data_IF_679185238473
#
_entry.id   IF_679185238473
#
_cell.length_a   1.000
_cell.length_b   1.000
_cell.length_c   1.000
_cell.angle_alpha   90.00
_cell.angle_beta   90.00
_cell.angle_gamma   90.00
#
_symmetry.space_group_name_H-M   'P 1'
#
loop_
_entity.id
_entity.type
_entity.pdbx_description
1 polymer ?
#
# COMPACT_ATOMS: atom_id res chain seq x y z
N UNK A 1 35.50 -24.30 -50.26
CA UNK A 1 33.77 -23.96 -50.41
C UNK A 1 33.09 -24.47 -49.30
N UNK A 2 33.46 -24.92 -48.07
CA UNK A 2 32.45 -25.58 -47.07
C UNK A 2 32.59 -25.27 -45.65
N UNK A 3 32.88 -24.18 -45.69
CA UNK A 3 33.58 -23.84 -43.72
C UNK A 3 32.59 -22.20 -43.52
N UNK A 4 32.27 -22.20 -44.89
CA UNK A 4 31.03 -20.01 -44.39
C UNK A 4 29.18 -20.98 -44.58
N UNK A 5 29.50 -22.35 -44.63
CA UNK A 5 27.47 -22.58 -44.61
C UNK A 5 27.56 -23.38 -43.32
N UNK A 6 28.13 -23.34 -42.40
CA UNK A 6 27.93 -24.06 -41.24
C UNK A 6 28.32 -22.83 -40.28
N UNK A 7 28.70 -21.52 -40.35
CA UNK A 7 28.71 -20.08 -39.34
C UNK A 7 27.19 -19.65 -39.78
N UNK A 8 26.55 -19.72 -40.45
CA UNK A 8 25.28 -18.79 -40.85
C UNK A 8 24.12 -19.88 -40.06
N UNK A 9 24.20 -21.22 -39.75
CA UNK A 9 23.23 -22.03 -39.09
C UNK A 9 23.27 -22.08 -37.64
N UNK A 10 24.38 -21.68 -37.57
CA UNK A 10 24.54 -21.16 -35.46
C UNK A 10 23.86 -19.89 -34.86
N UNK A 11 23.95 -18.91 -36.19
CA UNK A 11 23.21 -17.52 -35.73
C UNK A 11 21.96 -17.41 -35.64
N UNK A 12 20.85 -18.10 -36.22
CA UNK A 12 19.82 -18.27 -36.84
C UNK A 12 19.04 -18.81 -35.37
N UNK A 13 19.92 -19.48 -34.64
CA UNK A 13 18.90 -20.23 -33.27
C UNK A 13 19.17 -19.46 -32.25
N UNK A 14 19.64 -18.28 -32.10
CA UNK A 14 19.85 -17.66 -31.38
C UNK A 14 19.11 -16.82 -30.99
N UNK A 15 17.78 -16.23 -32.18
CA UNK A 15 16.66 -15.59 -31.90
C UNK A 15 15.69 -16.17 -31.83
N UNK A 16 15.57 -17.24 -30.98
CA UNK A 16 14.24 -17.75 -30.52
C UNK A 16 13.99 -18.40 -29.55
N UNK A 17 14.26 -17.39 -28.29
CA UNK A 17 13.92 -17.48 -27.01
C UNK A 17 13.28 -16.37 -26.61
N UNK A 18 11.88 -16.70 -27.21
CA UNK A 18 10.69 -15.84 -26.31
C UNK A 18 10.93 -16.24 -24.76
N UNK A 19 10.93 -13.83 -24.40
CA UNK A 19 11.07 -13.88 -23.00
C UNK A 19 9.48 -14.87 -22.71
N UNK A 20 9.26 -15.98 -22.41
CA UNK A 20 8.31 -16.36 -21.16
C UNK A 20 8.55 -15.53 -20.01
N UNK A 21 8.20 -14.26 -20.40
CA UNK A 21 7.69 -13.19 -18.74
C UNK A 21 6.38 -14.14 -18.60
N UNK A 22 6.84 -15.32 -17.73
CA UNK A 22 5.75 -15.47 -16.79
C UNK A 22 5.03 -14.10 -15.89
N UNK A 23 3.87 -14.26 -16.75
CA UNK A 23 3.06 -13.53 -15.47
C UNK A 23 2.67 -13.93 -14.65
N UNK A 24 3.75 -13.89 -13.21
CA UNK A 24 3.34 -14.46 -12.45
C UNK A 24 1.90 -13.75 -11.67
N UNK A 25 0.82 -14.21 -11.85
CA UNK A 25 -0.22 -13.64 -11.16
C UNK A 25 0.20 -12.86 -9.63
N UNK A 26 0.43 -12.11 -9.94
CA UNK A 26 0.46 -11.05 -8.40
C UNK A 26 -0.76 -10.71 -8.04
N UNK A 27 -1.05 -11.79 -7.12
CA UNK A 27 -2.35 -11.74 -6.62
C UNK A 27 -1.88 -10.69 -5.57
N UNK A 28 -2.16 -9.16 -5.73
CA UNK A 28 -2.00 -8.09 -4.84
C UNK A 28 -2.38 -8.21 -3.80
N UNK A 29 -1.69 -9.34 -2.44
CA UNK A 29 -2.79 -9.45 -1.05
C UNK A 29 -2.66 -7.97 -0.43
N UNK A 30 -4.33 -7.54 -0.68
CA UNK A 30 -4.62 -6.43 -0.06
C UNK A 30 -4.69 -7.24 1.45
N UNK A 31 -4.15 -5.58 2.47
CA UNK A 31 -4.18 -5.61 3.78
C UNK A 31 -5.29 -5.12 3.86
N UNK A 32 -5.57 -6.23 5.17
CA UNK A 32 -7.51 -6.41 5.77
C UNK A 32 -7.20 -5.13 6.85
N UNK A 33 -8.32 -4.39 6.88
CA UNK A 33 -8.61 -3.56 8.01
C UNK A 33 -10.16 -3.91 8.59
N UNK A 34 -10.18 -3.85 9.08
CA UNK A 34 -11.60 -4.84 10.33
C UNK A 34 -12.11 -2.91 10.92
N UNK A 35 -13.45 -3.71 10.59
CA UNK A 35 -14.42 -2.60 11.48
C UNK A 35 -14.64 -1.48 10.38
N UNK A 36 -15.21 -0.15 10.88
CA UNK A 36 -15.54 0.66 10.24
C UNK A 36 -14.96 1.90 10.55
N UNK A 37 -14.50 2.97 9.60
CA UNK A 37 -13.66 3.67 10.03
C UNK A 37 -14.04 5.09 11.11
N UNK A 38 -13.14 5.11 12.08
CA UNK A 38 -13.40 6.44 12.80
C UNK A 38 -13.03 7.99 12.63
N UNK A 39 -14.23 8.44 12.97
CA UNK A 39 -14.22 9.89 12.51
C UNK A 39 -13.09 10.63 13.52
N UNK A 40 -12.28 11.46 12.71
CA UNK A 40 -11.43 12.10 13.86
C UNK A 40 -11.77 13.48 13.54
N UNK A 41 -11.72 14.40 14.47
CA UNK A 41 -11.98 16.13 15.06
C UNK A 41 -11.05 16.53 14.73
N UNK A 42 -10.89 17.51 13.91
CA UNK A 42 -9.95 18.53 14.34
C UNK A 42 -9.82 20.10 14.99
N UNK A 43 -9.86 20.21 16.06
CA UNK A 43 -10.02 21.32 17.11
C UNK A 43 -9.45 22.02 16.14
N UNK A 44 -8.13 22.74 15.81
CA UNK A 44 -7.03 23.81 15.46
C UNK A 44 -5.97 23.21 14.60
N UNK A 45 -5.47 22.06 14.54
CA UNK A 45 -4.12 21.28 13.80
C UNK A 45 -3.94 20.21 14.71
N UNK A 46 -4.59 19.52 15.36
CA UNK A 46 -4.29 18.05 15.69
C UNK A 46 -5.62 17.35 15.61
N UNK A 47 -5.78 15.88 15.41
CA UNK A 47 -6.35 15.04 15.22
C UNK A 47 -6.99 14.41 16.66
N UNK A 48 -7.99 14.55 17.36
CA UNK A 48 -8.91 13.82 18.12
C UNK A 48 -9.22 12.35 17.85
N UNK A 49 -8.05 11.34 18.61
CA UNK A 49 -8.74 10.28 18.52
C UNK A 49 -9.77 9.30 19.73
N UNK A 50 -11.16 8.95 19.47
CA UNK A 50 -11.76 8.86 20.57
C UNK A 50 -11.18 8.32 21.40
N UNK A 51 -11.28 8.12 22.66
CA UNK A 51 -11.04 7.12 24.00
C UNK A 51 -11.77 5.75 23.67
N UNK A 52 -12.78 5.75 23.14
CA UNK A 52 -13.34 4.40 22.34
C UNK A 52 -12.67 3.68 21.47
N UNK A 53 -11.39 4.13 20.44
CA UNK A 53 -11.06 3.42 19.51
C UNK A 53 -9.85 2.99 20.05
N UNK A 54 -9.55 1.57 19.88
CA UNK A 54 -8.48 1.11 20.35
C UNK A 54 -7.70 1.19 19.01
N UNK A 55 -6.56 1.88 19.35
CA UNK A 55 -5.31 1.73 18.25
C UNK A 55 -4.68 0.30 17.79
N UNK A 56 -4.17 0.19 16.73
CA UNK A 56 -3.63 -0.86 16.36
C UNK A 56 -2.31 -0.83 15.30
N UNK A 57 -1.10 -1.72 15.62
CA UNK A 57 -0.29 -1.40 15.19
C UNK A 57 -0.03 -2.10 13.47
N UNK A 58 -1.25 -2.63 13.30
CA UNK A 58 -1.99 -3.32 12.11
C UNK A 58 -1.83 -2.57 10.78
N UNK A 59 -2.56 -1.16 11.54
CA UNK A 59 -3.07 0.17 11.10
C UNK A 59 -4.79 0.78 11.32
N UNK A 60 -4.53 2.29 11.78
CA UNK A 60 -5.82 2.58 11.93
C UNK A 60 -6.95 2.69 11.22
N UNK A 61 -7.75 2.64 10.81
CA UNK A 61 -8.71 2.83 9.81
C UNK A 61 -9.64 4.04 11.01
N UNK A 62 -9.27 5.08 9.16
CA UNK A 62 -10.11 6.32 10.12
C UNK A 62 -10.75 7.42 9.19
N UNK A 63 -11.27 8.64 9.46
CA UNK A 63 -12.16 9.34 8.50
C UNK A 63 -11.62 10.49 8.62
N UNK A 64 -10.56 10.85 7.91
CA UNK A 64 -10.07 12.62 8.26
C UNK A 64 -10.15 13.58 7.14
N UNK A 65 -11.40 15.00 7.36
CA UNK A 65 -11.79 15.52 6.45
C UNK A 65 -12.76 14.73 5.37
N UNK A 66 -13.51 13.85 5.82
CA UNK A 66 -14.84 13.19 4.77
C UNK A 66 -13.66 12.17 3.93
N UNK A 67 -12.93 11.79 4.35
CA UNK A 67 -12.30 10.68 3.20
C UNK A 67 -11.56 9.40 4.17
N UNK A 68 -11.57 8.55 3.83
CA UNK A 68 -11.16 6.70 4.61
C UNK A 68 -9.86 7.32 4.25
N UNK A 69 -9.06 6.97 5.51
CA UNK A 69 -7.52 6.33 5.42
C UNK A 69 -7.54 5.49 6.21
N UNK A 70 -6.09 4.63 6.00
CA UNK A 70 -5.37 3.89 6.86
C UNK A 70 -3.96 4.52 7.56
N UNK A 71 -4.01 4.64 8.84
CA UNK A 71 -3.07 5.41 9.55
C UNK A 71 -2.12 4.25 10.26
N UNK A 72 -0.77 4.46 9.77
CA UNK A 72 0.13 3.81 10.60
C UNK A 72 0.99 4.57 11.49
N UNK A 73 1.38 4.12 12.43
CA UNK A 73 2.90 4.83 13.47
C UNK A 73 4.44 5.23 12.61
N UNK A 74 4.56 4.25 11.31
CA UNK A 74 5.42 4.21 10.59
C UNK A 74 5.09 4.12 9.25
N UNK A 75 5.86 4.69 8.41
CA UNK A 75 5.70 4.46 6.97
C UNK A 75 6.00 3.29 6.23
N UNK A 76 4.89 2.39 5.53
CA UNK A 76 4.76 1.39 4.53
C UNK A 76 5.15 1.16 3.50
N UNK A 77 5.79 1.23 2.87
CA UNK A 77 6.91 0.95 1.80
C UNK A 77 5.68 -0.28 0.60
N UNK A 78 4.97 -0.76 1.17
CA UNK A 78 3.82 -1.07 -0.37
C UNK A 78 2.88 -0.28 -0.22
N UNK A 79 2.71 0.93 0.46
CA UNK A 79 1.79 1.75 0.48
C UNK A 79 2.10 2.79 -0.66
N UNK A 80 3.43 3.38 -0.72
CA UNK A 80 4.05 4.36 -1.44
C UNK A 80 3.40 4.85 -2.46
N UNK A 81 2.43 3.99 -3.41
CA UNK A 81 2.17 4.72 -4.40
C UNK A 81 0.85 5.55 -4.27
N UNK A 82 0.35 5.14 -3.11
CA UNK A 82 -0.79 5.77 -2.27
C UNK A 82 -0.63 7.43 -1.87
N UNK A 83 -1.95 7.93 -2.09
CA UNK A 83 -2.34 9.54 -1.24
C UNK A 83 -1.37 9.40 0.15
N UNK A 84 -0.81 9.92 0.51
CA UNK A 84 -0.08 9.88 1.93
C UNK A 84 -0.14 11.64 2.28
N UNK A 85 -0.51 11.35 3.82
CA UNK A 85 -0.66 12.72 4.79
C UNK A 85 -0.13 11.89 5.92
N UNK A 86 0.54 12.88 6.39
CA UNK A 86 1.18 13.36 7.67
C UNK A 86 0.35 13.33 9.26
N UNK A 87 -0.28 13.11 9.88
CA UNK A 87 -1.08 13.97 10.95
C UNK A 87 -0.59 13.81 12.37
N UNK A 88 -0.72 14.74 12.58
CA UNK A 88 -0.77 14.62 14.56
C UNK A 88 -2.03 13.91 15.26
N UNK A 89 -1.85 13.18 15.78
CA UNK A 89 -2.97 11.82 16.57
C UNK A 89 -2.92 12.59 18.05
N UNK A 90 -4.13 12.79 19.13
CA UNK A 90 -3.96 12.68 20.04
C UNK A 90 -4.32 11.33 20.85
N UNK A 91 -3.91 10.47 21.20
CA UNK A 91 -4.35 9.55 21.83
C UNK A 91 -4.30 9.23 23.15
N UNK A 92 -5.38 9.21 24.19
CA UNK A 92 -5.13 9.42 25.36
C UNK A 92 -4.13 10.77 26.08
N UNK A 93 -4.11 11.51 25.50
CA UNK A 93 -3.39 12.57 25.85
C UNK A 93 -1.98 12.62 25.44
N UNK A 94 -1.65 10.98 24.52
CA UNK A 94 -0.15 11.24 23.75
C UNK A 94 -0.27 12.21 22.69
N UNK A 95 0.25 12.35 21.79
CA UNK A 95 0.71 12.83 20.77
C UNK A 95 1.55 11.87 19.93
N UNK A 96 1.04 11.40 18.89
CA UNK A 96 2.09 10.89 18.31
C UNK A 96 1.62 10.89 16.10
N UNK A 97 2.67 11.14 15.63
CA UNK A 97 2.72 11.16 13.95
C UNK A 97 1.92 9.91 13.26
N UNK A 98 0.81 10.07 12.98
CA UNK A 98 0.30 9.22 11.72
C UNK A 98 0.50 9.24 10.63
N UNK A 99 1.65 8.16 9.85
CA UNK A 99 1.32 8.55 8.42
C UNK A 99 0.13 7.42 7.92
N UNK A 100 -0.42 8.61 7.28
CA UNK A 100 -2.17 8.47 6.65
C UNK A 100 -2.52 7.94 5.29
N UNK A 101 -2.64 6.95 4.49
CA UNK A 101 -2.69 6.55 3.16
C UNK A 101 -4.36 6.56 3.18
N UNK A 102 -4.56 7.27 2.10
CA UNK A 102 -5.89 7.01 1.31
C UNK A 102 -6.38 5.41 1.09
N UNK A 103 -7.41 5.53 2.01
CA UNK A 103 -7.70 4.19 1.39
C UNK A 103 -8.35 4.01 -0.23
N UNK A 104 -7.82 3.01 -0.36
CA UNK A 104 -7.82 2.29 -2.07
C UNK A 104 -8.13 1.16 -2.05
N UNK A 105 -9.26 0.57 -2.79
CA UNK A 105 -9.75 -0.65 -2.86
C UNK A 105 -8.80 -2.08 -3.71
N UNK A 106 -7.84 -1.46 -4.24
CA UNK A 106 -6.91 -2.19 -4.80
C UNK A 106 -5.86 -2.58 -4.01
N UNK A 107 -5.79 -1.87 -2.85
CA UNK A 107 -4.60 -2.42 -1.63
C UNK A 107 -4.95 -2.61 -0.33
N UNK A 108 -6.13 -2.34 -0.28
CA UNK A 108 -6.95 -2.97 0.97
C UNK A 108 -8.39 -3.49 0.62
N UNK A 109 -9.12 -4.42 1.93
CA UNK A 109 -9.86 -4.80 2.05
C UNK A 109 -10.49 -4.96 3.46
N UNK A 110 -12.19 -4.50 3.63
CA UNK A 110 -12.42 -4.07 4.52
C UNK A 110 -12.95 -5.59 4.78
N UNK A 111 -12.89 -5.60 6.48
CA UNK A 111 -12.97 -7.23 7.00
C UNK A 111 -14.36 -6.61 8.55
N UNK A 112 -15.47 -7.12 8.18
CA UNK A 112 -16.48 -6.37 8.70
C UNK A 112 -16.47 -7.08 10.58
#
# INVERSE_FOLDING_TARGET
MKTILHIGLNLIFMLCSPLVFAHIPTHSHKIPVTGYPVYLENPRSMYLVPDTFETSVDGNFVTIDNVKHVCYLFPQSELNPLNKKIITANIKGVMLYWTCYQFDPNYFIIIP
#
